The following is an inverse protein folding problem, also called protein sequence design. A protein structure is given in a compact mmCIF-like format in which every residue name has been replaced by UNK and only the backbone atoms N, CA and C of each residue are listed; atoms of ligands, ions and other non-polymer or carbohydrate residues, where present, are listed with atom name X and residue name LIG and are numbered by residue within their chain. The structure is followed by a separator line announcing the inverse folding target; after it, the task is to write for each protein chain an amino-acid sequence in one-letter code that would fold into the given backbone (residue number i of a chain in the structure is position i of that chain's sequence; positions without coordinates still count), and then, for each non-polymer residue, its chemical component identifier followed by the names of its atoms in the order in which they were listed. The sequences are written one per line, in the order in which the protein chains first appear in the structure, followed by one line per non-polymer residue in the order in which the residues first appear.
data_IF_551974248686
#
_entry.id   IF_551974248686
#
_cell.length_a   1.000
_cell.length_b   1.000
_cell.length_c   1.000
_cell.angle_alpha   90.00
_cell.angle_beta   90.00
_cell.angle_gamma   90.00
#
_symmetry.space_group_name_H-M   'P 1'
#
loop_
_entity.id
_entity.type
_entity.pdbx_description
1 polymer ?
#
# COMPACT_ATOMS: atom_id res chain seq x y z
N UNK A 1 -11.77 -10.65 32.70
CA UNK A 1 -11.20 -11.16 31.43
C UNK A 1 -11.98 -11.13 30.42
N UNK A 2 -13.64 -11.05 30.30
CA UNK A 2 -14.17 -10.31 29.61
C UNK A 2 -13.88 -8.91 29.13
N UNK A 3 -14.08 -8.12 30.04
CA UNK A 3 -13.94 -6.36 29.58
C UNK A 3 -12.54 -6.07 29.29
N UNK A 4 -11.39 -6.91 29.21
CA UNK A 4 -10.05 -6.54 28.91
C UNK A 4 -10.23 -7.41 27.70
N UNK A 5 -10.71 -8.20 26.98
CA UNK A 5 -10.55 -8.59 25.61
C UNK A 5 -11.69 -7.66 24.67
N UNK A 6 -12.57 -7.44 25.77
CA UNK A 6 -13.70 -6.03 24.73
C UNK A 6 -12.57 -4.87 24.59
N UNK A 7 -11.97 -4.37 25.90
CA UNK A 7 -11.21 -3.67 25.78
C UNK A 7 -9.85 -3.22 24.47
N UNK A 8 -9.28 -4.30 24.49
CA UNK A 8 -7.98 -5.01 23.42
C UNK A 8 -9.19 -4.76 21.86
N UNK A 9 -10.17 -5.64 21.91
CA UNK A 9 -10.58 -5.47 20.74
C UNK A 9 -11.30 -4.53 19.89
N UNK A 10 -11.98 -3.52 20.72
CA UNK A 10 -12.23 -2.18 20.52
C UNK A 10 -11.11 -1.41 20.02
N UNK A 11 -9.47 -1.24 20.73
CA UNK A 11 -8.60 -0.50 20.52
C UNK A 11 -8.33 -1.22 19.15
N UNK A 12 -8.18 -2.38 18.90
CA UNK A 12 -7.86 -3.08 17.60
C UNK A 12 -9.00 -2.53 16.55
N UNK A 13 -10.15 -2.07 16.58
CA UNK A 13 -11.11 -1.77 15.82
C UNK A 13 -11.44 -0.12 15.52
N UNK A 14 -10.67 0.07 16.17
CA UNK A 14 -10.36 1.74 16.45
C UNK A 14 -9.21 2.10 15.48
N UNK A 15 -7.89 1.28 15.67
CA UNK A 15 -6.78 1.49 14.66
C UNK A 15 -6.92 1.29 13.25
N UNK A 16 -8.26 0.22 12.72
CA UNK A 16 -8.06 -0.10 11.65
C UNK A 16 -8.88 0.54 10.87
N UNK A 17 -9.74 1.19 11.41
CA UNK A 17 -11.26 2.16 10.84
C UNK A 17 -10.19 3.67 10.62
N UNK A 18 -9.48 3.69 11.70
CA UNK A 18 -8.66 5.15 11.63
C UNK A 18 -7.47 5.29 10.53
N UNK A 19 -7.40 3.88 9.81
CA UNK A 19 -6.00 3.59 8.87
C UNK A 19 -6.94 2.91 7.63
N UNK A 20 -8.35 3.14 7.62
CA UNK A 20 -9.52 2.73 6.23
C UNK A 20 -9.36 3.60 5.34
N UNK A 21 -9.03 4.07 3.96
CA UNK A 21 -8.59 4.78 3.31
C UNK A 21 -10.29 5.10 3.16
N UNK A 22 -11.28 5.87 3.39
CA UNK A 22 -12.62 6.54 3.39
C UNK A 22 -12.55 6.67 2.12
N UNK A 23 -13.35 5.79 1.15
CA UNK A 23 -13.59 5.40 -0.62
C UNK A 23 -14.74 6.52 -0.27
N UNK A 24 -15.08 7.87 -0.53
CA UNK A 24 -15.80 8.98 -0.67
C UNK A 24 -16.97 8.27 -0.74
N UNK A 25 -17.97 8.41 0.22
CA UNK A 25 -19.44 8.27 -0.40
C UNK A 25 -19.66 9.34 -0.84
N UNK A 26 -19.98 9.07 -2.19
CA UNK A 26 -20.92 9.30 -3.05
C UNK A 26 -22.55 10.00 -2.62
N UNK A 27 -22.61 10.59 -2.13
CA UNK A 27 -23.86 10.85 -1.89
C UNK A 27 -24.90 11.25 -3.18
N UNK A 28 -25.75 10.31 -3.23
CA UNK A 28 -27.17 10.46 -4.48
C UNK A 28 -28.02 11.44 -3.97
N UNK A 29 -28.78 11.48 -4.69
CA UNK A 29 -29.06 11.70 -5.50
C UNK A 29 -29.53 13.29 -5.89
N UNK A 30 -29.07 14.49 -6.68
CA UNK A 30 -29.90 15.53 -6.91
C UNK A 30 -29.80 15.38 -8.53
N UNK A 31 -31.39 15.32 -9.03
CA UNK A 31 -31.77 15.33 -10.28
C UNK A 31 -30.72 16.33 -11.21
N UNK A 32 -30.07 16.07 -12.33
CA UNK A 32 -29.49 17.36 -13.11
C UNK A 32 -29.43 15.74 -14.26
N UNK A 33 -29.76 16.97 -15.83
CA UNK A 33 -30.14 16.31 -16.57
C UNK A 33 -28.95 15.33 -17.13
N UNK A 34 -29.17 13.89 -17.95
CA UNK A 34 -28.29 13.18 -18.18
C UNK A 34 -27.04 13.52 -19.14
N UNK A 35 -26.12 13.62 -18.40
CA UNK A 35 -24.55 13.48 -19.24
C UNK A 35 -24.69 12.95 -20.24
N UNK A 36 -24.02 13.11 -21.60
CA UNK A 36 -23.14 12.10 -22.38
C UNK A 36 -22.54 10.41 -21.54
N UNK A 37 -22.83 8.93 -22.09
CA UNK A 37 -22.16 8.27 -21.31
C UNK A 37 -20.61 8.56 -21.25
N UNK A 38 -20.31 8.95 -19.85
CA UNK A 38 -18.90 8.97 -19.38
C UNK A 38 -18.29 7.66 -20.13
N UNK A 39 -16.81 7.99 -20.49
CA UNK A 39 -16.08 6.71 -21.54
C UNK A 39 -15.84 6.43 -20.19
N UNK A 40 -15.73 4.72 -20.32
CA UNK A 40 -15.77 3.72 -19.73
C UNK A 40 -14.60 3.70 -19.12
N UNK A 41 -14.73 3.52 -17.65
CA UNK A 41 -13.79 4.02 -17.05
C UNK A 41 -12.46 2.19 -17.52
N UNK A 42 -11.50 2.87 -17.72
CA UNK A 42 -10.53 1.82 -18.34
C UNK A 42 -9.88 0.46 -17.57
N UNK A 43 -10.02 -0.83 -17.41
CA UNK A 43 -10.29 -1.70 -17.13
C UNK A 43 -8.93 -1.59 -16.42
N UNK A 44 -9.01 -1.00 -14.64
CA UNK A 44 -7.71 -0.87 -13.66
C UNK A 44 -7.32 -2.48 -13.73
N UNK A 45 -6.17 -2.02 -14.33
CA UNK A 45 -5.29 -3.68 -14.49
C UNK A 45 -4.92 -3.85 -13.10
N UNK A 46 -5.20 -5.41 -12.24
CA UNK A 46 -5.03 -5.73 -11.04
C UNK A 46 -2.91 -5.65 -11.12
N UNK A 47 -3.40 -4.77 -9.67
CA UNK A 47 -1.91 -4.51 -9.46
C UNK A 47 -0.82 -6.19 -9.66
N UNK A 48 0.45 -5.91 -9.77
CA UNK A 48 0.96 -6.76 -10.52
C UNK A 48 1.52 -7.74 -9.51
N UNK A 49 1.35 -8.78 -9.39
CA UNK A 49 1.70 -9.75 -8.38
C UNK A 49 3.12 -9.94 -8.32
N UNK A 50 3.37 -9.17 -6.87
CA UNK A 50 4.87 -9.16 -6.09
C UNK A 50 5.12 -11.01 -6.32
N UNK A 51 6.17 -11.22 -7.37
CA UNK A 51 7.17 -12.74 -6.98
C UNK A 51 8.19 -12.04 -6.04
N UNK A 52 8.56 -10.99 -6.04
CA UNK A 52 10.00 -10.81 -5.03
C UNK A 52 9.54 -9.71 -3.67
N UNK A 53 10.15 -9.54 -2.88
CA UNK A 53 9.94 -8.79 -1.80
C UNK A 53 9.99 -7.04 -2.34
N UNK A 54 11.00 -6.81 -3.18
CA UNK A 54 10.85 -5.55 -3.93
C UNK A 54 10.29 -5.15 -4.67
N UNK A 55 9.27 -6.03 -5.51
CA UNK A 55 8.00 -6.18 -6.20
C UNK A 55 6.60 -5.76 -5.13
N UNK A 56 6.71 -6.16 -4.18
CA UNK A 56 5.85 -6.01 -3.25
C UNK A 56 5.74 -4.16 -2.39
N UNK A 57 6.75 -4.21 -2.18
CA UNK A 57 7.01 -2.75 -2.05
C UNK A 57 6.27 -1.66 -3.26
N UNK A 58 6.65 -2.20 -4.12
CA UNK A 58 6.09 -0.94 -5.80
C UNK A 58 5.11 -1.43 -5.66
N UNK A 59 4.21 -2.56 -5.17
CA UNK A 59 2.76 -2.45 -5.49
C UNK A 59 2.34 -1.83 -4.97
N UNK A 60 2.80 -2.03 -3.23
CA UNK A 60 2.07 -0.91 -1.84
C UNK A 60 2.21 0.64 -1.99
N UNK A 61 3.77 1.07 -3.19
CA UNK A 61 3.39 2.45 -3.14
C UNK A 61 2.73 2.59 -4.66
N UNK A 62 2.43 1.95 -5.41
CA UNK A 62 1.30 2.53 -6.33
C UNK A 62 -0.21 2.45 -5.54
N UNK A 63 -0.51 2.10 -5.02
CA UNK A 63 -1.60 1.30 -4.26
C UNK A 63 -1.79 2.44 -3.27
N UNK A 64 -0.80 3.09 -3.09
CA UNK A 64 -0.86 4.30 -1.67
C UNK A 64 -0.67 3.95 -0.26
N UNK A 65 -0.44 2.84 -0.30
CA UNK A 65 -0.75 2.22 1.16
C UNK A 65 0.70 2.30 1.65
N UNK A 66 1.95 2.46 0.72
CA UNK A 66 3.11 3.32 1.41
C UNK A 66 3.62 4.72 0.72
N UNK A 67 4.24 5.88 1.45
CA UNK A 67 4.74 6.53 0.74
C UNK A 67 6.20 6.57 0.31
N UNK A 68 6.28 7.69 -0.41
CA UNK A 68 7.60 7.85 -1.05
C UNK A 68 8.91 7.70 0.11
N UNK A 69 8.74 8.29 1.19
CA UNK A 69 9.70 8.18 2.22
C UNK A 69 9.63 6.99 2.71
N UNK A 70 8.87 5.99 3.01
CA UNK A 70 8.51 5.04 3.84
C UNK A 70 9.44 3.80 2.83
N UNK A 71 8.98 3.72 1.40
CA UNK A 71 9.29 3.00 0.23
C UNK A 71 10.73 3.18 0.75
N UNK A 72 11.70 4.57 0.35
CA UNK A 72 12.83 4.62 0.04
C UNK A 72 13.01 3.88 1.34
N UNK A 73 13.29 4.27 2.51
CA UNK A 73 13.60 3.58 3.73
C UNK A 73 13.46 1.87 4.21
N UNK A 74 12.55 1.20 3.15
CA UNK A 74 12.32 -0.17 3.26
C UNK A 74 13.69 -0.41 2.16
N UNK A 75 13.65 0.23 1.33
CA UNK A 75 14.73 -0.41 -0.26
C UNK A 75 16.24 -0.22 0.73
N UNK A 76 16.14 0.64 1.46
CA UNK A 76 17.94 0.88 1.63
C UNK A 76 17.87 -0.38 2.89
N UNK A 77 17.28 -0.48 3.49
CA UNK A 77 17.31 -1.51 4.45
C UNK A 77 17.64 -2.97 3.51
N UNK A 78 16.59 -3.17 2.44
CA UNK A 78 16.97 -4.53 2.02
C UNK A 78 18.10 -4.55 1.20
N UNK A 79 19.10 -3.19 0.42
CA UNK A 79 19.82 -3.00 0.39
C UNK A 79 21.52 -3.45 1.10
N UNK A 80 21.28 -2.92 2.48
CA UNK A 80 22.34 -3.22 3.29
C UNK A 80 22.45 -4.47 3.84
N UNK A 81 20.43 -5.87 4.19
CA UNK A 81 21.10 -6.80 4.15
C UNK A 81 21.27 -7.80 3.10
N UNK A 82 20.92 -7.45 1.56
CA UNK A 82 21.68 -7.97 0.93
C UNK A 82 23.17 -7.77 0.60
N UNK A 83 23.63 -6.45 0.85
CA UNK A 83 25.33 -6.44 0.78
C UNK A 83 25.90 -7.04 2.07
N UNK A 84 25.40 -7.83 3.05
CA UNK A 84 25.77 -8.43 4.46
C UNK A 84 25.92 -9.54 3.48
N UNK A 85 24.65 -10.24 2.84
CA UNK A 85 24.56 -11.64 2.33
C UNK A 85 25.54 -12.00 1.24
N UNK A 86 25.50 -11.09 0.00
CA UNK A 86 25.96 -10.97 -0.78
C UNK A 86 26.72 -9.37 -1.40
N UNK A 87 28.19 -9.64 -0.89
CA UNK A 87 28.74 -8.39 -1.05
C UNK A 87 29.01 -8.50 -2.79
N UNK A 88 29.19 -7.37 -2.70
CA UNK A 88 29.76 -6.96 -4.58
C UNK A 88 31.16 -6.72 -4.39
N UNK A 89 32.03 -7.44 -5.20
CA UNK A 89 33.18 -7.43 -5.54
C UNK A 89 33.41 -5.91 -6.12
N UNK A 90 34.58 -5.48 -5.80
CA UNK A 90 34.81 -4.41 -6.54
C UNK A 90 35.85 -4.48 -7.53
N UNK A 91 35.73 -3.70 -9.07
CA UNK A 91 36.92 -4.28 -9.66
C UNK A 91 37.95 -3.75 -9.45
N UNK A 92 38.94 -4.33 -9.43
CA UNK A 92 40.38 -3.70 -8.90
C UNK A 92 41.08 -4.30 -7.64
N UNK A 93 40.28 -5.54 -7.25
CA UNK A 93 40.96 -5.79 -5.75
C UNK A 93 41.28 -7.01 -5.77
N UNK A 94 42.04 -7.37 -7.16
CA UNK A 94 42.82 -8.23 -7.17
C UNK A 94 44.17 -8.15 -8.06
#
# INVERSE_FOLDING_TARGET
MLVLVVLIAATIAAWTFALWPRARAVSAPEAVPAPEPAPAPKPVEPPPRAESTEGLLVAQLIRGDLTQSQYRKAMACLAERDETRHPLSLPGEG
#
